data_IF_609678280305
#
_entry.id   IF_609678280305
#
_cell.length_a   1.000
_cell.length_b   1.000
_cell.length_c   1.000
_cell.angle_alpha   90.00
_cell.angle_beta   90.00
_cell.angle_gamma   90.00
#
_symmetry.space_group_name_H-M   'P 1'
#
loop_
_entity.id
_entity.type
_entity.pdbx_description
1 polymer ?
#
# COMPACT_ATOMS: atom_id res chain seq x y z
N UNK A 1 -17.65 2.60 -2.31
CA UNK A 1 -16.78 1.26 -2.99
C UNK A 1 -15.36 1.67 -2.04
N UNK A 2 -14.48 1.16 -2.07
CA UNK A 2 -13.40 1.34 -1.52
C UNK A 2 -12.58 1.81 -2.68
N UNK A 3 -11.22 2.64 -2.43
CA UNK A 3 -10.65 3.25 -3.64
C UNK A 3 -9.59 2.89 -3.44
N UNK A 4 -8.59 2.83 -4.42
CA UNK A 4 -7.32 1.77 -4.90
C UNK A 4 -6.31 3.00 -4.43
N UNK A 5 -6.33 3.20 -2.62
CA UNK A 5 -5.57 3.76 -2.35
C UNK A 5 -4.90 3.10 -1.03
N UNK A 6 -3.65 3.23 -0.64
CA UNK A 6 -2.94 2.12 0.17
C UNK A 6 -2.06 3.62 0.99
N UNK A 7 -2.60 3.95 2.19
CA UNK A 7 -1.77 4.87 3.27
C UNK A 7 -0.77 4.05 3.67
N UNK A 8 0.83 4.55 3.71
CA UNK A 8 1.65 4.21 4.07
C UNK A 8 2.04 4.96 5.33
N UNK A 9 2.15 4.61 6.90
CA UNK A 9 2.41 5.03 7.90
C UNK A 9 3.69 4.93 8.43
N UNK A 10 4.72 5.43 7.42
CA UNK A 10 6.05 5.28 7.86
C UNK A 10 6.24 6.12 8.83
N UNK A 11 7.39 4.86 10.25
CA UNK A 11 7.71 5.76 11.27
C UNK A 11 6.79 6.13 12.17
N UNK A 12 5.38 5.81 12.27
CA UNK A 12 4.40 5.77 12.82
C UNK A 12 4.64 5.02 14.56
N UNK A 13 4.49 5.46 15.39
CA UNK A 13 4.58 4.99 16.80
C UNK A 13 2.92 4.44 17.60
N UNK A 14 3.58 3.65 18.44
CA UNK A 14 1.54 2.89 18.65
C UNK A 14 0.74 4.21 19.42
N UNK A 15 0.97 5.07 19.76
CA UNK A 15 0.48 6.12 20.34
C UNK A 15 -0.44 6.88 19.00
N UNK A 16 0.27 7.27 18.48
CA UNK A 16 -1.08 7.67 17.37
C UNK A 16 -1.46 7.12 16.23
N UNK A 17 -1.21 5.95 16.21
CA UNK A 17 -1.36 4.74 15.17
C UNK A 17 -3.15 5.04 14.79
N UNK A 18 -3.90 4.42 16.16
CA UNK A 18 -5.19 4.29 16.28
C UNK A 18 -6.15 5.84 15.45
N UNK A 19 -5.46 6.83 15.96
CA UNK A 19 -6.22 8.32 15.47
C UNK A 19 -6.06 8.57 14.25
N UNK A 20 -4.70 8.31 13.50
CA UNK A 20 -4.22 8.49 12.17
C UNK A 20 -5.12 7.72 11.31
N UNK A 21 -5.02 6.19 11.80
CA UNK A 21 -5.93 5.34 11.52
C UNK A 21 -7.49 5.85 10.91
N UNK A 22 -7.91 6.18 12.11
CA UNK A 22 -9.03 7.14 12.42
C UNK A 22 -9.55 7.66 10.96
N UNK A 23 -8.59 9.42 11.37
CA UNK A 23 -8.56 10.32 10.31
C UNK A 23 -8.21 9.79 8.97
N UNK A 24 -7.59 8.65 8.45
CA UNK A 24 -7.29 8.02 7.55
C UNK A 24 -8.90 7.46 6.72
N UNK A 25 -9.50 6.51 7.46
CA UNK A 25 -10.74 5.43 7.27
C UNK A 25 -12.18 6.63 7.09
N UNK A 26 -11.85 8.00 7.74
CA UNK A 26 -13.01 8.96 7.85
C UNK A 26 -12.69 9.80 6.32
N UNK A 27 -11.53 10.09 6.36
CA UNK A 27 -11.51 10.63 4.85
C UNK A 27 -11.62 9.54 3.47
N UNK A 28 -11.68 8.41 3.70
CA UNK A 28 -12.17 7.48 2.40
C UNK A 28 -10.91 6.41 2.12
N UNK A 29 -9.85 6.63 3.05
CA UNK A 29 -8.70 5.70 2.77
C UNK A 29 -9.04 4.52 3.94
N UNK A 30 -9.28 3.14 3.22
CA UNK A 30 -9.75 2.19 4.45
C UNK A 30 -8.67 0.90 4.07
N UNK A 31 -7.44 1.37 3.10
CA UNK A 31 -6.03 0.46 2.97
C UNK A 31 -4.97 1.20 3.47
N UNK A 32 -4.56 0.39 4.96
CA UNK A 32 -3.55 1.16 5.45
C UNK A 32 -2.33 0.33 5.97
N UNK A 33 -1.12 0.40 5.70
CA UNK A 33 -0.07 -0.12 6.23
C UNK A 33 1.25 0.63 7.12
N UNK A 34 1.37 -0.42 7.93
CA UNK A 34 2.62 0.01 8.84
C UNK A 34 3.91 -0.56 8.25
N UNK A 35 4.98 0.13 7.78
CA UNK A 35 6.46 -0.17 7.31
C UNK A 35 7.04 -0.90 9.19
N UNK A 36 7.52 -2.41 8.28
CA UNK A 36 8.14 -2.82 9.70
C UNK A 36 9.56 -2.19 10.61
N UNK A 37 9.87 -1.29 9.47
CA UNK A 37 10.96 -0.55 9.79
C UNK A 37 10.48 0.77 10.55
N UNK A 38 9.35 0.95 11.05
CA UNK A 38 8.97 2.24 12.08
C UNK A 38 9.22 1.43 13.39
N UNK A 39 8.78 2.48 14.40
CA UNK A 39 9.10 2.12 15.91
C UNK A 39 7.69 0.88 16.62
N UNK A 40 7.79 -0.01 16.98
CA UNK A 40 7.29 -1.28 17.56
C UNK A 40 5.85 -1.34 16.09
N UNK A 41 5.97 -1.79 15.63
CA UNK A 41 4.92 -1.56 13.77
C UNK A 41 4.38 -2.89 14.61
N UNK A 42 4.22 -3.88 15.17
CA UNK A 42 3.37 -4.83 15.14
C UNK A 42 2.17 -4.53 16.10
N UNK A 43 2.78 -3.69 17.53
CA UNK A 43 1.64 -2.98 18.27
C UNK A 43 0.75 -2.41 17.54
N UNK A 44 1.23 -1.32 16.78
CA UNK A 44 0.66 -0.34 15.78
C UNK A 44 -0.52 -1.05 15.03
N UNK A 45 -0.34 -2.33 14.33
CA UNK A 45 -0.88 -3.09 13.50
C UNK A 45 -1.73 -3.58 14.49
N UNK A 46 -1.83 -4.14 15.56
CA UNK A 46 -2.36 -4.81 16.29
C UNK A 46 -3.55 -3.91 16.95
N UNK A 47 -3.05 -2.90 17.44
CA UNK A 47 -4.44 -1.66 17.63
C UNK A 47 -5.20 -1.13 16.40
N UNK A 48 -4.90 -0.90 16.09
CA UNK A 48 -5.46 -0.50 14.37
C UNK A 48 -6.39 -1.95 13.94
N UNK A 49 -5.96 -2.81 14.17
CA UNK A 49 -6.68 -3.88 13.12
C UNK A 49 -7.98 -4.08 14.15
N UNK A 50 -7.48 -4.08 15.47
CA UNK A 50 -8.53 -4.15 16.87
C UNK A 50 -9.47 -3.04 16.61
N UNK A 51 -9.19 -1.91 16.51
CA UNK A 51 -10.23 -0.72 16.74
C UNK A 51 -11.23 -0.75 15.12
N UNK A 52 -10.23 -1.22 13.95
CA UNK A 52 -11.12 -1.25 12.88
C UNK A 52 -10.88 -2.26 11.65
N UNK A 53 -10.71 -3.21 11.87
CA UNK A 53 -10.64 -4.84 11.18
C UNK A 53 -11.56 -4.92 10.45
N UNK A 54 -12.83 -4.35 10.83
CA UNK A 54 -13.93 -5.39 9.79
C UNK A 54 -14.03 -4.00 9.05
N UNK A 55 -13.90 -2.83 9.40
CA UNK A 55 -14.12 -1.27 8.07
C UNK A 55 -12.80 -1.45 7.45
N UNK A 56 -12.02 -1.57 7.36
CA UNK A 56 -10.74 -0.93 6.78
C UNK A 56 -9.68 -2.75 6.66
N UNK A 57 -8.79 -2.62 5.90
CA UNK A 57 -7.69 -3.00 5.44
C UNK A 57 -6.13 -2.66 6.07
N UNK A 58 -5.70 -3.15 7.18
CA UNK A 58 -5.40 -3.00 8.05
C UNK A 58 -3.86 -4.24 7.93
N UNK A 59 -2.73 -3.72 7.35
CA UNK A 59 -1.34 -4.79 7.79
C UNK A 59 -0.08 -4.07 7.95
N UNK A 60 1.08 -4.56 7.38
CA UNK A 60 2.20 -4.22 7.29
C UNK A 60 2.80 -3.77 5.61
N UNK A 61 3.84 -2.63 6.13
CA UNK A 61 4.76 -2.37 4.60
C UNK A 61 6.02 -2.98 4.75
N UNK A 62 7.23 -3.13 3.88
CA UNK A 62 8.57 -3.16 4.26
C UNK A 62 8.40 -4.93 5.01
N UNK A 63 7.64 -5.61 4.30
CA UNK A 63 7.90 -7.03 4.80
C UNK A 63 8.88 -8.06 4.15
N UNK A 64 9.59 -8.25 4.25
CA UNK A 64 10.93 -8.82 3.81
C UNK A 64 11.01 -10.32 3.99
N UNK A 65 10.51 -11.17 5.02
CA UNK A 65 10.90 -12.64 5.59
C UNK A 65 9.14 -13.04 5.69
N UNK A 66 9.18 -14.79 5.31
CA UNK A 66 8.08 -15.41 5.77
C UNK A 66 7.97 -15.51 6.95
N UNK A 67 9.39 -15.44 7.96
CA UNK A 67 8.51 -15.06 9.48
C UNK A 67 8.24 -13.31 10.02
N UNK A 68 8.22 -12.55 9.30
CA UNK A 68 7.59 -11.75 9.26
C UNK A 68 6.27 -11.35 9.05
N UNK A 69 6.04 -12.33 8.07
CA UNK A 69 4.65 -12.52 7.64
C UNK A 69 3.61 -13.21 9.25
N UNK A 70 4.21 -13.96 9.38
CA UNK A 70 3.62 -14.77 10.37
C UNK A 70 2.97 -14.03 11.33
N UNK A 71 4.20 -12.64 11.73
CA UNK A 71 4.40 -12.09 12.99
C UNK A 71 2.95 -11.19 12.78
N UNK A 72 3.07 -10.42 11.10
CA UNK A 72 2.04 -9.23 11.12
C UNK A 72 0.57 -10.60 10.94
N UNK A 73 0.93 -11.29 10.50
CA UNK A 73 -1.11 -12.14 10.83
C UNK A 73 -1.33 -12.67 12.22
N UNK A 74 -0.44 -12.43 13.20
CA UNK A 74 0.07 -12.77 14.65
C UNK A 74 -1.05 -11.40 15.05
N UNK A 75 -0.46 -10.37 14.54
CA UNK A 75 -0.91 -9.18 14.71
C UNK A 75 -2.33 -8.87 14.13
N UNK A 76 -3.03 -9.67 13.66
CA UNK A 76 -4.49 -9.28 13.10
C UNK A 76 -4.44 -8.51 12.03
N UNK A 77 -2.89 -8.28 11.09
CA UNK A 77 -2.89 -7.69 9.91
C UNK A 77 -3.65 -8.68 8.66
N UNK A 78 -3.68 -8.47 7.79
CA UNK A 78 -4.92 -8.85 6.57
C UNK A 78 -3.96 -8.10 4.91
N UNK A 79 -2.95 -7.25 5.13
CA UNK A 79 -2.27 -6.77 4.43
C UNK A 79 -1.29 -6.89 4.73
N UNK A 80 -0.42 -7.28 3.07
CA UNK A 80 1.80 -7.22 3.03
C UNK A 80 1.98 -6.54 2.02
N UNK A 81 2.79 -5.83 2.30
CA UNK A 81 2.94 -4.71 1.26
C UNK A 81 4.60 -4.75 1.31
N UNK A 82 5.92 -5.66 0.21
CA UNK A 82 6.60 -5.16 -0.07
C UNK A 82 7.76 -4.62 -0.71
N UNK A 83 8.59 -4.24 -0.72
CA UNK A 83 9.87 -2.93 -1.54
C UNK A 83 9.88 -3.91 -2.69
N UNK A 84 9.96 -5.42 -2.69
CA UNK A 84 10.69 -6.24 -3.77
C UNK A 84 10.00 -7.26 -3.95
N UNK A 85 10.36 -7.81 -4.77
CA UNK A 85 9.80 -9.23 -5.33
C UNK A 85 10.19 -10.51 -4.35
N UNK A 86 9.54 -11.10 -3.61
CA UNK A 86 10.21 -12.44 -2.77
C UNK A 86 9.00 -13.17 -2.84
N UNK A 87 9.17 -14.26 -3.89
CA UNK A 87 7.98 -15.71 -4.18
C UNK A 87 7.76 -16.30 -2.59
N UNK A 88 8.69 -16.06 -1.79
CA UNK A 88 8.51 -17.32 -0.25
C UNK A 88 7.25 -16.52 0.49
N UNK A 89 7.85 -15.10 0.33
CA UNK A 89 6.95 -13.84 1.47
C UNK A 89 5.38 -14.14 0.55
N UNK A 90 5.66 -13.87 -0.55
CA UNK A 90 4.31 -13.85 -1.56
C UNK A 90 3.16 -15.01 -0.80
N UNK A 91 3.96 -16.07 -0.96
CA UNK A 91 3.17 -17.43 -1.12
C UNK A 91 2.99 -17.76 0.74
N UNK A 92 3.56 -17.26 1.34
CA UNK A 92 3.31 -17.43 2.60
C UNK A 92 2.13 -16.34 2.93
N UNK A 93 1.94 -15.00 2.26
CA UNK A 93 1.56 -14.09 2.97
C UNK A 93 0.05 -14.61 2.16
N UNK A 94 0.09 -15.26 1.14
CA UNK A 94 -1.05 -15.98 0.57
C UNK A 94 -1.93 -17.15 1.23
N UNK A 95 -0.97 -18.02 1.70
CA UNK A 95 -1.34 -19.29 2.82
C UNK A 95 -2.15 -18.55 3.98
N UNK A 96 -1.85 -17.59 4.44
CA UNK A 96 -2.02 -16.96 5.69
C UNK A 96 -3.49 -16.02 5.83
N UNK A 97 -3.71 -16.29 3.96
CA UNK A 97 -5.36 -16.08 3.72
C UNK A 97 -4.84 -14.06 3.88
N UNK A 98 -3.88 -13.62 3.86
CA UNK A 98 -4.00 -12.02 3.51
C UNK A 98 -3.65 -11.51 2.06
N UNK A 99 -3.94 -10.36 1.77
CA UNK A 99 -3.52 -9.54 0.51
C UNK A 99 -2.00 -9.34 0.23
N UNK A 100 -1.34 -9.37 -0.47
CA UNK A 100 0.10 -9.68 -1.07
C UNK A 100 -0.21 -8.94 -1.81
N UNK A 101 0.92 -7.52 -2.16
CA UNK A 101 1.59 -6.42 -2.92
C UNK A 101 2.91 -6.21 -2.88
N UNK A 102 3.77 -7.17 -3.55
CA UNK A 102 4.59 -6.98 -3.72
C UNK A 102 5.68 -5.91 -4.79
N UNK A 103 6.53 -5.31 -4.35
CA UNK A 103 7.09 -4.33 -5.33
C UNK A 103 7.99 -5.10 -6.27
N UNK A 104 7.59 -4.28 -7.49
CA UNK A 104 8.34 -5.13 -8.98
C UNK A 104 8.90 -3.59 -9.77
N UNK A 105 9.86 -3.62 -10.57
CA UNK A 105 10.60 -2.75 -11.24
C UNK A 105 10.53 -3.09 -13.02
N UNK A 106 10.54 -4.75 -13.08
CA UNK A 106 10.96 -5.53 -14.43
C UNK A 106 9.67 -6.44 -14.89
N UNK A 107 9.67 -6.34 -16.14
CA UNK A 107 8.38 -7.82 -16.43
C UNK A 107 8.90 -9.36 -15.70
N UNK A 108 10.01 -9.58 -15.42
CA UNK A 108 10.79 -10.77 -14.81
C UNK A 108 9.45 -10.54 -13.20
N UNK A 109 10.08 -9.70 -12.39
CA UNK A 109 9.61 -9.48 -11.51
C UNK A 109 8.07 -9.68 -11.36
N UNK A 110 7.18 -8.71 -12.55
CA UNK A 110 6.01 -8.56 -12.62
C UNK A 110 5.17 -9.97 -12.64
N UNK A 111 6.20 -10.96 -13.52
CA UNK A 111 5.37 -12.40 -13.62
C UNK A 111 5.53 -13.25 -12.65
N UNK A 112 6.67 -13.30 -11.64
CA UNK A 112 7.23 -13.67 -10.54
C UNK A 112 6.51 -13.85 -9.64
N UNK A 113 6.17 -12.66 -9.25
CA UNK A 113 5.24 -12.08 -8.37
C UNK A 113 3.74 -12.84 -8.75
N UNK A 114 2.64 -12.47 -9.97
CA UNK A 114 1.46 -13.21 -10.46
C UNK A 114 1.30 -14.56 -10.03
N UNK A 115 2.72 -15.39 -10.78
CA UNK A 115 3.17 -16.72 -10.79
C UNK A 115 3.13 -17.35 -9.17
N UNK A 116 3.67 -16.73 -8.29
CA UNK A 116 3.21 -16.78 -6.57
C UNK A 116 2.18 -16.80 -6.23
N UNK A 117 1.35 -16.02 -6.72
CA UNK A 117 0.00 -15.54 -6.11
C UNK A 117 -0.48 -14.34 -6.06
N UNK A 118 0.31 -12.87 -6.17
CA UNK A 118 0.13 -11.87 -5.36
C UNK A 118 -1.38 -11.65 -6.02
N UNK A 119 -1.73 -10.40 -5.11
CA UNK A 119 -3.18 -9.68 -5.41
C UNK A 119 -3.24 -8.59 -6.10
N UNK A 120 -1.99 -7.82 -6.39
CA UNK A 120 -1.31 -6.92 -7.19
C UNK A 120 -0.08 -6.67 -7.36
N UNK A 121 0.27 -5.71 -8.21
CA UNK A 121 1.70 -5.38 -8.42
C UNK A 121 1.65 -3.59 -7.81
N UNK A 122 3.15 -3.78 -6.76
CA UNK A 122 3.42 -2.43 -6.69
C UNK A 122 4.60 -1.63 -7.20
N UNK A 123 4.60 -1.21 -8.43
CA UNK A 123 5.61 -0.21 -8.86
C UNK A 123 6.60 0.46 -8.11
N UNK A 124 7.31 -0.14 -8.19
CA UNK A 124 8.18 0.37 -6.64
C UNK A 124 9.87 0.19 -7.29
N UNK A 125 10.70 1.90 -6.91
CA UNK A 125 9.95 2.92 -6.87
C UNK A 125 9.54 3.88 -8.71
N UNK A 126 8.45 3.93 -8.58
CA UNK A 126 7.37 4.04 -9.59
C UNK A 126 8.33 5.46 -10.38
N UNK A 127 8.48 6.60 -9.90
CA UNK A 127 9.45 7.99 -10.11
C UNK A 127 10.74 6.77 -11.26
N UNK A 128 11.35 6.14 -10.88
CA UNK A 128 12.29 5.98 -11.62
C UNK A 128 12.00 4.72 -13.18
N UNK A 129 10.66 4.22 -12.79
CA UNK A 129 10.00 3.78 -13.75
C UNK A 129 9.23 4.66 -15.42
N UNK A 130 9.30 5.62 -14.54
CA UNK A 130 8.38 6.49 -15.24
C UNK A 130 6.81 5.80 -15.97
N UNK A 131 6.17 6.60 -16.39
CA UNK A 131 4.74 6.30 -17.06
C UNK A 131 5.06 5.73 -18.19
N UNK A 132 5.74 6.39 -19.71
CA UNK A 132 6.09 5.41 -20.26
C UNK A 132 6.71 3.98 -20.33
N UNK A 133 7.19 3.77 -18.67
CA UNK A 133 7.97 2.46 -18.11
C UNK A 133 6.89 1.60 -18.22
N UNK A 134 5.71 2.41 -17.83
CA UNK A 134 4.51 1.55 -16.99
C UNK A 134 3.89 1.21 -18.00
N UNK A 135 3.51 1.44 -18.89
CA UNK A 135 3.09 1.79 -20.11
C UNK A 135 3.35 0.28 -20.96
N UNK A 136 4.77 0.60 -21.34
CA UNK A 136 5.54 -0.76 -21.95
C UNK A 136 5.28 -2.25 -20.91
N UNK A 137 5.02 -2.02 -19.64
CA UNK A 137 5.22 -3.58 -18.75
C UNK A 137 3.16 -4.06 -19.13
N UNK A 138 2.51 -2.54 -19.10
CA UNK A 138 1.05 -3.15 -18.61
C UNK A 138 0.56 -3.72 -20.21
N UNK A 139 1.57 -3.18 -21.27
CA UNK A 139 1.13 -4.37 -22.79
C UNK A 139 0.85 -5.63 -22.57
N UNK A 140 1.91 -5.92 -21.93
CA UNK A 140 2.23 -7.30 -21.68
C UNK A 140 2.02 -8.29 -20.05
N UNK A 141 1.25 -7.14 -19.58
CA UNK A 141 0.52 -7.85 -18.27
C UNK A 141 -0.78 -8.80 -18.68
N UNK A 142 -1.04 -9.85 -17.92
CA UNK A 142 -2.04 -10.46 -18.11
C UNK A 142 -3.65 -9.31 -17.68
N UNK A 143 -4.94 -9.30 -18.58
CA UNK A 143 -6.15 -7.99 -18.31
C UNK A 143 -6.41 -9.01 -16.52
N UNK A 144 -6.75 -7.68 -16.22
CA UNK A 144 -7.38 -7.71 -15.03
C UNK A 144 -6.19 -7.47 -14.01
N UNK A 145 -4.62 -7.63 -14.16
CA UNK A 145 -3.72 -7.34 -12.88
C UNK A 145 -3.94 -5.75 -12.59
N UNK A 146 -3.72 -5.94 -10.82
CA UNK A 146 -4.32 -4.65 -10.23
C UNK A 146 -2.92 -4.26 -10.12
N UNK A 147 -2.64 -2.89 -10.66
CA UNK A 147 -1.16 -2.10 -10.47
C UNK A 147 -1.30 -0.88 -9.95
N UNK A 148 -0.51 -0.48 -8.89
CA UNK A 148 -0.42 0.32 -7.90
C UNK A 148 1.15 1.66 -8.36
N UNK A 149 0.90 2.34 -8.31
CA UNK A 149 2.23 3.23 -8.41
C UNK A 149 2.74 3.73 -7.37
N UNK A 150 3.75 3.49 -6.71
CA UNK A 150 4.27 3.77 -5.74
C UNK A 150 5.82 4.83 -5.14
N UNK A 151 6.05 5.87 -4.65
CA UNK A 151 7.08 6.44 -4.69
C UNK A 151 6.98 7.31 -6.03
N UNK A 152 7.00 8.41 -6.07
CA UNK A 152 6.50 9.59 -7.03
C UNK A 152 5.27 9.40 -7.40
N UNK A 153 4.43 8.93 -6.65
CA UNK A 153 2.84 9.41 -7.15
C UNK A 153 2.41 10.19 -6.22
N UNK A 154 1.33 11.21 -6.74
CA UNK A 154 0.70 12.01 -5.99
C UNK A 154 -0.11 13.07 -6.52
N UNK A 155 -1.14 13.76 -5.57
CA UNK A 155 -2.50 14.52 -5.98
C UNK A 155 -1.93 15.00 -7.38
N UNK A 156 -0.31 15.48 -7.73
CA UNK A 156 -0.06 16.73 -9.01
C UNK A 156 -0.22 15.59 -10.19
N UNK A 157 -0.26 14.54 -9.85
CA UNK A 157 0.31 13.61 -11.16
C UNK A 157 -0.77 12.08 -11.31
N UNK A 158 -1.67 11.99 -10.09
CA UNK A 158 -2.42 10.26 -10.50
C UNK A 158 -3.11 10.72 -11.69
N UNK A 159 -3.57 11.65 -12.49
CA UNK A 159 -4.31 11.54 -14.31
C UNK A 159 -2.75 11.12 -15.12
N UNK A 160 -1.49 11.47 -15.20
CA UNK A 160 -0.46 10.80 -16.05
C UNK A 160 -0.47 9.07 -15.07
N UNK A 161 -0.59 9.32 -14.44
CA UNK A 161 -0.26 7.70 -13.63
C UNK A 161 -1.57 6.52 -14.26
N UNK A 162 -2.53 7.13 -14.07
CA UNK A 162 -4.09 6.44 -14.57
C UNK A 162 -4.13 6.33 -15.87
N UNK A 163 -3.44 7.31 -16.91
CA UNK A 163 -3.33 7.17 -18.19
C UNK A 163 -2.04 6.65 -18.61
N UNK A 164 -1.36 5.90 -17.65
CA UNK A 164 0.02 5.21 -18.31
C UNK A 164 -0.87 3.80 -17.62
N UNK A 165 -1.91 3.34 -16.99
CA UNK A 165 -2.34 2.51 -16.63
C UNK A 165 -2.21 1.70 -15.03
N UNK A 166 -2.07 3.20 -14.25
CA UNK A 166 -2.20 2.40 -12.19
C UNK A 166 -3.43 2.45 -12.41
N UNK A 167 -3.50 0.80 -11.59
CA UNK A 167 -5.10 0.76 -11.08
C UNK A 167 -5.58 1.90 -9.66
N UNK A 168 -3.62 2.33 -9.42
CA UNK A 168 -4.55 2.49 -7.68
C UNK A 168 -2.69 3.44 -7.49
N UNK A 169 -2.93 3.45 -6.37
CA UNK A 169 -1.46 4.75 -5.43
C UNK A 169 -1.10 3.94 -4.39
N UNK A 170 -0.03 3.98 -3.81
CA UNK A 170 0.63 3.67 -2.10
C UNK A 170 1.10 5.44 -1.77
N UNK A 171 0.66 5.64 -0.62
CA UNK A 171 1.19 7.12 -0.70
C UNK A 171 1.72 7.24 0.89
N UNK A 172 2.89 7.95 0.69
CA UNK A 172 3.57 8.31 1.71
C UNK A 172 3.57 9.20 2.13
N UNK A 173 4.87 10.03 1.98
CA UNK A 173 5.17 11.54 1.96
C UNK A 173 4.67 12.44 2.10
N UNK A 174 3.56 11.79 1.10
CA UNK A 174 2.61 13.43 0.49
C UNK A 174 1.36 13.66 1.57
N UNK A 175 1.17 11.87 2.18
CA UNK A 175 0.01 11.80 3.43
C UNK A 175 0.30 12.06 4.62
N UNK A 176 1.42 10.93 5.24
CA UNK A 176 1.92 11.01 6.72
C UNK A 176 3.68 11.47 6.84
N UNK A 177 3.94 12.18 7.83
CA UNK A 177 5.50 12.47 8.01
C UNK A 177 5.36 12.62 10.21
N UNK A 178 6.15 11.31 10.44
CA UNK A 178 6.60 11.42 11.95
C UNK A 178 5.78 12.64 12.38
N UNK A 179 5.22 12.69 13.49
CA UNK A 179 5.17 13.88 14.47
C UNK A 179 3.65 14.76 13.93
N UNK A 180 2.95 14.34 12.93
CA UNK A 180 1.49 15.23 12.37
C UNK A 180 1.05 14.45 13.40
N UNK A 181 -0.17 15.86 13.96
CA UNK A 181 -1.13 15.56 14.31
C UNK A 181 -2.40 14.49 13.42
N UNK A 182 -3.58 14.07 14.20
CA UNK A 182 -4.57 13.18 13.29
C UNK A 182 -5.68 13.98 12.39
N UNK A 183 -5.41 15.21 12.66
CA UNK A 183 -6.26 16.05 12.00
C UNK A 183 -5.36 16.37 10.75
N UNK A 184 -4.00 16.94 10.73
CA UNK A 184 -2.96 17.18 9.79
C UNK A 184 -3.32 16.16 8.45
N UNK A 185 -3.21 14.94 9.27
CA UNK A 185 -3.10 13.72 8.46
C UNK A 185 -4.66 13.42 7.66
N UNK A 186 -6.19 13.74 7.98
CA UNK A 186 -6.94 13.78 7.95
C UNK A 186 -7.42 14.75 6.56
N UNK A 187 -6.95 16.30 7.11
CA UNK A 187 -7.03 17.17 5.74
C UNK A 187 -5.97 16.67 4.60
N UNK A 188 -4.84 16.08 4.87
CA UNK A 188 -4.59 15.89 3.75
C UNK A 188 -4.92 14.83 3.03
N UNK A 189 -5.25 13.59 3.70
CA UNK A 189 -6.10 12.60 3.10
C UNK A 189 -7.51 12.96 2.43
N UNK A 190 -8.07 13.57 3.01
CA UNK A 190 -9.23 14.86 1.93
C UNK A 190 -8.84 15.09 0.68
N UNK A 191 -7.98 16.14 1.02
CA UNK A 191 -7.07 16.34 -0.78
C UNK A 191 -6.63 15.32 -1.74
N UNK A 192 -5.99 14.46 -0.61
CA UNK A 192 -5.40 13.00 -1.59
C UNK A 192 -6.37 12.26 -2.49
N UNK A 193 -7.82 12.49 -1.75
CA UNK A 193 -8.90 11.92 -1.98
C UNK A 193 -9.66 11.99 -3.19
N UNK A 194 -9.93 13.79 -3.04
CA UNK A 194 -9.93 14.36 -3.52
C UNK A 194 -9.47 14.34 -5.12
N UNK A 195 -8.39 14.10 -5.13
CA UNK A 195 -7.49 14.20 -6.31
C UNK A 195 -7.75 13.32 -7.01
N UNK A 196 -7.76 11.89 -5.97
CA UNK A 196 -8.09 10.62 -6.41
C UNK A 196 -9.27 10.35 -7.22
N UNK A 197 -10.01 11.00 -6.72
CA UNK A 197 -11.47 10.84 -7.37
C UNK A 197 -12.05 11.65 -8.74
N UNK A 198 -10.73 12.99 -8.49
CA UNK A 198 -11.15 13.54 -9.91
C UNK A 198 -10.05 12.80 -11.38
N UNK A 199 -9.00 12.14 -10.64
CA UNK A 199 -8.40 11.06 -11.61
C UNK A 199 -8.64 9.97 -12.15
N UNK A 200 -9.53 9.21 -11.18
CA UNK A 200 -10.18 8.03 -11.96
C UNK A 200 -11.60 7.93 -11.88
N UNK A 201 -12.43 9.31 -12.33
CA UNK A 201 -13.81 9.25 -12.30
C UNK A 201 -13.45 9.53 -14.32
#
# INVERSE_FOLDING_TARGET
MSRALIAILRGITPPEAVAAARALIGAGIDRIEVPLNSPDPFTSISEMALAFGEGALIGAGTVLTAGDVDRVARAGGRLVVSPNCDAGVIRATKAAGMQSWPGVLTPSECFAALAAGADGLKIFPAGMMGTEGLKAIRAVLPKGTQVYAVGGAGPENFALWRAAGADGFGIGSALYKPGMSADEIGARAAQIVAAYDSAMG
#
